data_IF_824025583375
#
_entry.id   IF_824025583375
#
_cell.length_a   1.000
_cell.length_b   1.000
_cell.length_c   1.000
_cell.angle_alpha   90.00
_cell.angle_beta   90.00
_cell.angle_gamma   90.00
#
_symmetry.space_group_name_H-M   'P 1'
#
loop_
_entity.id
_entity.type
_entity.pdbx_description
1 polymer ?
#
# COMPACT_ATOMS: atom_id res chain seq x y z
N UNK A 1 69.06 -10.91 -51.25
CA UNK A 1 68.79 -10.80 -52.46
C UNK A 1 67.72 -9.93 -52.20
N UNK A 2 67.33 -9.15 -53.42
CA UNK A 2 66.62 -8.04 -53.81
C UNK A 2 65.02 -8.20 -54.40
N UNK A 3 64.20 -7.93 -54.23
CA UNK A 3 62.42 -8.25 -54.90
C UNK A 3 62.66 -8.57 -56.45
N UNK A 4 61.42 -8.87 -56.70
CA UNK A 4 60.79 -8.04 -57.60
C UNK A 4 58.93 -7.68 -57.31
N UNK A 5 58.45 -6.97 -57.92
CA UNK A 5 57.51 -6.51 -57.89
C UNK A 5 56.54 -6.79 -59.43
N UNK A 6 55.08 -7.11 -59.89
CA UNK A 6 54.16 -6.71 -61.00
C UNK A 6 52.63 -6.32 -60.61
N UNK A 7 52.26 -5.95 -61.72
CA UNK A 7 51.25 -5.05 -61.33
C UNK A 7 49.84 -5.23 -61.49
N UNK A 8 48.59 -4.25 -60.98
CA UNK A 8 47.45 -4.19 -61.44
C UNK A 8 47.24 -4.46 -63.18
N UNK A 9 45.62 -4.62 -63.30
CA UNK A 9 44.56 -4.07 -62.77
C UNK A 9 43.22 -4.66 -62.58
N UNK A 10 42.00 -4.02 -62.42
CA UNK A 10 41.47 -3.44 -63.23
C UNK A 10 40.30 -2.46 -62.14
N UNK A 11 39.56 -2.11 -62.07
CA UNK A 11 37.67 -1.69 -61.63
C UNK A 11 36.57 -2.13 -62.28
N UNK A 12 35.76 -2.48 -61.74
CA UNK A 12 34.41 -2.09 -62.83
C UNK A 12 33.35 -1.86 -61.42
N UNK A 13 32.29 -0.52 -61.71
CA UNK A 13 31.50 -0.59 -60.66
C UNK A 13 30.12 -0.17 -61.47
N UNK A 14 29.20 -1.23 -60.51
CA UNK A 14 27.80 -0.50 -60.48
C UNK A 14 26.84 -1.43 -59.66
N UNK A 15 26.40 -1.22 -58.66
CA UNK A 15 24.82 -0.21 -58.55
C UNK A 15 24.10 -1.79 -58.37
N UNK A 16 23.17 -1.20 -57.35
CA UNK A 16 21.54 -1.97 -56.82
C UNK A 16 21.52 -3.43 -56.52
N UNK A 17 21.78 -3.48 -54.97
CA UNK A 17 19.87 -4.13 -54.47
C UNK A 17 20.67 -3.80 -53.33
N UNK A 18 20.22 -2.40 -52.35
CA UNK A 18 19.85 -2.33 -51.08
C UNK A 18 18.84 -2.73 -50.78
N UNK A 19 17.99 -3.81 -50.20
CA UNK A 19 17.41 -4.08 -49.15
C UNK A 19 16.50 -4.81 -48.25
N UNK A 20 16.20 -4.66 -47.00
CA UNK A 20 15.42 -5.47 -46.65
C UNK A 20 15.84 -6.83 -45.80
N UNK A 21 16.92 -6.79 -44.53
CA UNK A 21 17.10 -7.91 -43.94
C UNK A 21 17.06 -6.93 -42.14
N UNK A 22 18.20 -6.10 -41.98
CA UNK A 22 18.38 -5.35 -40.66
C UNK A 22 17.28 -5.05 -39.89
N UNK A 23 16.10 -4.87 -40.25
CA UNK A 23 15.19 -4.09 -39.75
C UNK A 23 14.22 -5.17 -38.24
N UNK A 24 13.99 -6.28 -38.47
CA UNK A 24 13.50 -7.10 -37.88
C UNK A 24 13.77 -7.48 -36.22
N UNK A 25 15.39 -7.70 -36.61
CA UNK A 25 15.42 -8.27 -35.05
C UNK A 25 15.97 -6.86 -34.25
N UNK A 26 16.30 -5.77 -34.89
CA UNK A 26 16.47 -4.75 -34.01
C UNK A 26 15.17 -3.91 -33.25
N UNK A 27 13.93 -4.16 -34.27
CA UNK A 27 12.31 -3.61 -33.89
C UNK A 27 12.25 -4.75 -32.74
N UNK A 28 12.27 -5.79 -32.94
CA UNK A 28 12.03 -7.24 -32.19
C UNK A 28 12.44 -7.17 -30.63
N UNK A 29 13.69 -6.68 -31.02
CA UNK A 29 14.36 -6.52 -29.56
C UNK A 29 14.06 -5.10 -28.73
N UNK A 30 13.69 -4.35 -29.25
CA UNK A 30 12.92 -3.10 -28.53
C UNK A 30 11.56 -2.95 -28.59
N UNK A 31 11.12 -4.10 -29.20
CA UNK A 31 9.19 -3.75 -29.10
C UNK A 31 9.71 -4.63 -27.72
N UNK A 32 10.46 -5.67 -27.85
CA UNK A 32 10.16 -6.84 -26.27
C UNK A 32 10.74 -6.10 -25.06
N UNK A 33 11.71 -5.08 -25.34
CA UNK A 33 12.43 -4.40 -24.17
C UNK A 33 11.26 -3.60 -23.58
N UNK A 34 10.26 -2.87 -24.57
CA UNK A 34 9.29 -1.64 -24.40
C UNK A 34 8.33 -2.30 -23.56
N UNK A 35 7.69 -3.56 -23.93
CA UNK A 35 6.77 -4.77 -23.82
C UNK A 35 6.62 -5.30 -22.11
N UNK A 36 7.79 -5.79 -22.00
CA UNK A 36 8.26 -5.79 -20.44
C UNK A 36 8.41 -4.38 -19.83
N UNK A 37 9.03 -3.41 -19.68
CA UNK A 37 9.05 -1.76 -19.31
C UNK A 37 7.59 -1.81 -18.90
N UNK A 38 6.78 -1.50 -20.14
CA UNK A 38 5.28 -1.32 -19.48
C UNK A 38 4.62 -2.33 -18.85
N UNK A 39 5.11 -3.84 -18.58
CA UNK A 39 4.38 -4.80 -17.58
C UNK A 39 5.43 -4.30 -16.59
N UNK A 40 6.18 -4.30 -15.99
CA UNK A 40 7.31 -3.70 -14.96
C UNK A 40 6.17 -1.88 -14.14
N UNK A 41 5.53 -1.27 -15.41
CA UNK A 41 5.08 -0.20 -15.11
C UNK A 41 3.97 -0.50 -14.40
N UNK A 42 3.10 -1.10 -15.01
CA UNK A 42 1.57 -1.91 -14.59
C UNK A 42 1.65 -2.47 -12.91
N UNK A 43 2.48 -3.38 -12.95
CA UNK A 43 2.86 -3.93 -12.01
C UNK A 43 3.09 -2.73 -10.66
N UNK A 44 4.14 -1.83 -11.07
CA UNK A 44 4.71 -0.76 -9.83
C UNK A 44 3.31 0.23 -10.05
N UNK A 45 2.49 0.51 -10.80
CA UNK A 45 1.39 0.95 -10.65
C UNK A 45 -0.08 0.68 -9.88
N UNK A 46 0.27 -0.80 -10.02
CA UNK A 46 -0.96 -1.48 -9.17
C UNK A 46 -0.66 -1.69 -7.79
N UNK A 47 0.79 -2.12 -7.14
CA UNK A 47 1.17 -1.83 -5.98
C UNK A 47 1.30 -0.64 -5.37
N UNK A 48 1.14 0.65 -5.95
CA UNK A 48 1.23 1.76 -5.80
C UNK A 48 -0.18 2.29 -5.27
N UNK A 49 -1.26 1.86 -5.89
CA UNK A 49 -3.05 1.54 -5.41
C UNK A 49 -2.99 0.65 -4.53
N UNK A 50 -2.20 -0.77 -4.12
CA UNK A 50 -2.53 -0.94 -3.14
C UNK A 50 -1.99 -0.57 -1.59
N UNK A 51 -1.00 -0.10 -2.07
CA UNK A 51 -0.17 0.78 -0.67
C UNK A 51 -1.19 1.96 -0.46
N UNK A 52 -1.84 2.83 -1.32
CA UNK A 52 -2.40 4.30 -1.45
C UNK A 52 -3.55 3.57 -0.74
N UNK A 53 -4.49 2.42 -1.08
CA UNK A 53 -5.75 2.23 -0.43
C UNK A 53 -5.41 1.37 1.10
N UNK A 54 -4.29 0.48 1.03
CA UNK A 54 -4.32 0.28 2.74
C UNK A 54 -3.69 1.51 3.73
N UNK A 55 -3.34 2.61 3.09
CA UNK A 55 -2.85 3.61 3.98
C UNK A 55 -4.26 4.85 4.24
N UNK A 56 -5.21 4.62 3.45
CA UNK A 56 -6.61 5.61 3.40
C UNK A 56 -7.12 4.53 4.20
N UNK A 57 -7.36 3.13 4.57
CA UNK A 57 -8.43 2.04 5.25
C UNK A 57 -7.82 2.17 6.39
N UNK A 58 -6.32 2.35 7.00
CA UNK A 58 -5.63 3.00 8.01
C UNK A 58 -6.51 3.92 8.60
N UNK A 59 -6.37 5.29 7.82
CA UNK A 59 -6.96 6.87 8.28
C UNK A 59 -8.35 6.48 8.46
N UNK A 60 -9.14 5.50 8.37
CA UNK A 60 -11.07 5.55 7.89
C UNK A 60 -10.62 4.89 9.65
N UNK A 61 -10.13 4.02 9.38
CA UNK A 61 -10.09 2.84 10.91
C UNK A 61 -10.07 3.77 12.27
N UNK A 62 -8.72 4.77 12.27
CA UNK A 62 -7.71 5.29 12.98
C UNK A 62 -9.14 6.18 13.38
N UNK A 63 -9.71 7.13 12.73
CA UNK A 63 -10.72 8.56 12.86
C UNK A 63 -12.00 7.96 13.30
N UNK A 64 -12.96 6.37 12.91
CA UNK A 64 -13.73 5.46 13.68
C UNK A 64 -13.14 5.43 15.13
N UNK A 65 -12.13 5.18 15.75
CA UNK A 65 -11.81 4.66 17.03
C UNK A 65 -11.68 6.13 17.98
N UNK A 66 -11.13 6.90 16.85
CA UNK A 66 -11.33 8.56 17.99
C UNK A 66 -12.54 8.94 18.45
N UNK A 67 -13.56 8.38 18.32
CA UNK A 67 -14.92 8.50 19.26
C UNK A 67 -14.58 7.84 20.64
N UNK A 68 -13.76 6.62 20.74
CA UNK A 68 -13.21 6.08 21.92
C UNK A 68 -12.23 6.01 22.67
N UNK A 69 -11.03 6.46 21.57
CA UNK A 69 -9.97 6.61 22.64
C UNK A 69 -9.45 7.91 22.09
N UNK A 70 -8.42 8.57 22.74
CA UNK A 70 -7.51 8.98 22.27
C UNK A 70 -6.31 8.65 21.48
N UNK A 71 -5.83 9.14 20.28
CA UNK A 71 -4.89 8.24 20.12
C UNK A 71 -3.30 9.45 19.66
N UNK A 72 -2.03 8.19 20.15
CA UNK A 72 -1.02 8.68 20.02
C UNK A 72 -0.04 8.44 18.21
N UNK A 73 -0.58 9.68 17.08
CA UNK A 73 0.81 9.81 15.83
C UNK A 73 2.26 9.93 16.05
N UNK A 74 2.92 8.81 15.96
CA UNK A 74 4.17 8.59 16.11
C UNK A 74 4.77 9.73 14.59
N UNK A 75 5.58 10.88 14.57
CA UNK A 75 6.60 11.12 13.25
C UNK A 75 6.83 10.19 12.26
N UNK A 76 6.77 10.14 11.04
CA UNK A 76 7.87 9.34 10.17
C UNK A 76 9.19 9.43 10.05
N UNK A 77 9.72 8.78 10.55
CA UNK A 77 11.17 8.77 10.23
C UNK A 77 11.72 9.16 8.84
N UNK A 78 10.91 8.95 7.73
CA UNK A 78 10.73 8.79 6.80
C UNK A 78 9.58 8.78 5.86
N UNK A 79 8.97 10.31 5.37
CA UNK A 79 7.45 10.54 4.54
C UNK A 79 7.47 9.89 3.19
N UNK A 80 6.79 9.21 2.63
CA UNK A 80 6.22 8.59 1.53
C UNK A 80 6.32 9.59 0.22
N UNK A 81 6.90 9.65 -0.90
CA UNK A 81 6.81 10.54 -1.84
C UNK A 81 5.84 10.36 -3.14
N UNK A 82 6.25 8.79 -2.69
CA UNK A 82 5.03 8.66 -4.56
C UNK A 82 3.48 7.86 -3.92
N UNK A 83 3.39 7.08 -2.78
CA UNK A 83 2.34 6.32 -2.47
C UNK A 83 2.02 7.83 -1.18
N UNK A 84 0.75 7.89 -0.58
CA UNK A 84 -0.08 8.11 0.47
C UNK A 84 0.61 7.31 2.42
N UNK A 85 1.09 8.32 2.79
CA UNK A 85 1.66 8.08 3.61
C UNK A 85 0.73 6.87 4.59
N UNK A 86 1.60 5.94 5.47
CA UNK A 86 1.22 4.60 6.41
C UNK A 86 1.46 5.80 8.09
N UNK A 87 0.25 6.02 8.43
CA UNK A 87 0.48 6.52 9.82
C UNK A 87 1.12 5.71 10.77
N UNK A 88 1.67 5.79 11.79
CA UNK A 88 2.51 4.76 12.98
C UNK A 88 1.72 5.30 14.08
N UNK A 89 0.56 4.58 14.51
CA UNK A 89 0.20 4.58 15.78
C UNK A 89 1.17 4.21 17.30
N UNK A 90 1.06 5.07 18.30
CA UNK A 90 2.11 4.25 19.11
C UNK A 90 1.01 3.80 20.00
N UNK A 91 -0.07 4.74 20.43
CA UNK A 91 -0.77 3.89 21.88
C UNK A 91 -2.08 4.65 21.46
N UNK A 92 -3.56 3.55 21.90
CA UNK A 92 -4.71 4.01 21.65
C UNK A 92 -4.78 4.07 23.56
N UNK A 93 -5.18 5.23 23.77
CA UNK A 93 -5.70 5.40 25.74
C UNK A 93 -7.21 5.72 25.48
N UNK A 94 -7.94 4.42 26.42
CA UNK A 94 -9.38 4.60 26.41
C UNK A 94 -9.75 4.89 27.71
N UNK A 95 -10.94 5.71 27.55
CA UNK A 95 -11.68 6.48 28.86
C UNK A 95 -11.85 5.88 30.40
N UNK A 96 -11.60 4.35 30.22
CA UNK A 96 -11.41 3.07 31.13
C UNK A 96 -9.96 3.55 31.84
N UNK A 97 -8.93 4.32 31.48
CA UNK A 97 -7.74 4.30 31.90
C UNK A 97 -6.90 3.27 31.00
N UNK A 98 -7.43 2.13 30.12
CA UNK A 98 -6.80 1.05 29.44
C UNK A 98 -5.88 1.85 28.16
N UNK A 99 -4.37 1.56 28.21
CA UNK A 99 -3.91 2.17 27.52
C UNK A 99 -3.04 0.96 26.56
N UNK A 100 -3.46 0.60 25.27
CA UNK A 100 -3.11 -0.06 24.19
C UNK A 100 -1.70 0.12 23.99
N UNK A 101 -0.92 -0.48 23.69
CA UNK A 101 0.61 -0.40 22.73
C UNK A 101 0.28 -0.72 21.86
N UNK A 102 -0.15 -0.26 20.59
CA UNK A 102 -0.64 -1.17 19.19
C UNK A 102 0.75 -1.26 18.27
N UNK A 103 2.06 -1.42 18.70
CA UNK A 103 2.90 -2.01 18.31
C UNK A 103 2.99 -3.55 18.93
N UNK A 104 3.41 -3.20 20.01
CA UNK A 104 3.07 -4.42 20.73
C UNK A 104 2.08 -5.58 20.08
N UNK A 105 0.82 -5.23 20.80
CA UNK A 105 -0.24 -6.05 20.00
C UNK A 105 0.09 -6.78 18.65
N UNK A 106 0.18 -5.84 17.75
CA UNK A 106 0.22 -6.09 16.01
C UNK A 106 1.59 -7.04 16.07
N UNK A 107 2.56 -6.67 16.65
CA UNK A 107 3.67 -7.53 16.63
C UNK A 107 3.15 -9.22 17.48
N UNK A 108 2.58 -9.12 17.85
CA UNK A 108 2.21 -10.36 18.59
C UNK A 108 1.16 -11.29 17.83
N UNK A 109 0.12 -10.36 17.18
CA UNK A 109 -0.11 -11.06 15.70
C UNK A 109 0.05 -11.47 14.87
N UNK A 110 1.48 -10.90 14.16
CA UNK A 110 2.31 -11.11 13.44
C UNK A 110 3.47 -12.21 13.77
N UNK A 111 3.57 -12.36 14.75
CA UNK A 111 4.16 -13.92 14.95
C UNK A 111 3.26 -14.83 15.35
N UNK A 112 1.79 -14.81 15.48
CA UNK A 112 1.14 -16.12 14.77
C UNK A 112 0.85 -16.42 13.61
N UNK A 113 0.62 -15.03 12.77
CA UNK A 113 0.84 -15.70 11.24
C UNK A 113 2.13 -15.80 10.49
N UNK A 114 3.49 -15.89 11.22
CA UNK A 114 4.46 -16.68 10.84
C UNK A 114 4.66 -17.62 11.57
N UNK A 115 4.06 -18.08 12.59
CA UNK A 115 3.86 -19.79 12.69
C UNK A 115 2.96 -20.86 11.98
N UNK A 116 2.11 -19.99 11.52
CA UNK A 116 0.83 -20.60 10.71
C UNK A 116 1.63 -20.39 9.08
N UNK A 117 2.39 -19.85 8.80
CA UNK A 117 3.31 -19.99 7.54
C UNK A 117 4.47 -20.66 7.75
N UNK A 118 5.03 -21.34 8.68
CA UNK A 118 6.05 -22.31 9.23
C UNK A 118 5.12 -23.90 8.75
N UNK A 119 4.16 -23.60 9.93
CA UNK A 119 3.20 -24.88 10.18
C UNK A 119 2.64 -25.27 8.84
N UNK A 120 2.87 -24.47 7.65
CA UNK A 120 2.09 -24.34 6.54
C UNK A 120 2.93 -24.92 5.47
N UNK A 121 4.45 -25.25 5.45
CA UNK A 121 5.35 -25.60 5.03
C UNK A 121 6.20 -24.54 4.23
N UNK A 122 5.91 -22.94 4.60
CA UNK A 122 6.52 -22.44 3.81
C UNK A 122 7.87 -22.01 4.50
N UNK A 123 9.15 -21.49 3.93
CA UNK A 123 10.80 -21.41 4.67
C UNK A 123 9.95 -20.43 5.25
N UNK A 124 11.14 -20.04 6.01
CA UNK A 124 11.04 -18.71 7.54
C UNK A 124 11.66 -17.69 6.36
N UNK A 125 12.87 -17.59 5.60
CA UNK A 125 13.11 -16.75 4.68
C UNK A 125 11.83 -16.45 3.94
N UNK A 126 11.20 -17.02 3.36
CA UNK A 126 9.95 -16.15 2.73
C UNK A 126 8.83 -15.92 3.68
N UNK A 127 9.09 -16.68 4.71
CA UNK A 127 8.01 -16.26 5.94
C UNK A 127 7.93 -14.72 6.46
N UNK A 128 9.35 -14.21 6.71
CA UNK A 128 9.34 -13.12 7.26
C UNK A 128 9.52 -12.29 6.21
N UNK A 129 9.38 -12.10 5.06
CA UNK A 129 9.36 -11.48 3.60
C UNK A 129 7.82 -11.23 3.34
N UNK A 130 7.25 -12.30 4.12
CA UNK A 130 5.42 -11.81 4.19
C UNK A 130 5.28 -11.33 5.31
N UNK A 131 5.93 -11.36 6.72
CA UNK A 131 5.51 -10.93 7.98
C UNK A 131 5.70 -9.41 8.12
N UNK A 132 6.36 -8.90 6.96
CA UNK A 132 7.07 -7.21 6.90
C UNK A 132 5.92 -6.38 5.98
N UNK A 133 5.17 -7.46 4.93
CA UNK A 133 3.84 -6.49 4.24
C UNK A 133 2.45 -6.74 4.87
N UNK A 134 2.07 -8.11 5.67
CA UNK A 134 1.01 -8.34 6.71
C UNK A 134 1.21 -7.69 8.22
N UNK A 135 2.16 -7.04 8.51
CA UNK A 135 2.46 -5.80 9.54
C UNK A 135 1.05 -4.93 9.31
N UNK A 136 1.36 -4.43 7.94
CA UNK A 136 0.28 -3.45 7.55
C UNK A 136 -0.81 -3.37 7.42
N UNK A 137 -1.70 -4.98 7.10
CA UNK A 137 -2.57 -5.62 7.01
C UNK A 137 -2.95 -6.44 8.46
N UNK A 138 -2.60 -6.64 9.31
CA UNK A 138 -2.79 -7.06 11.02
C UNK A 138 -3.08 -5.41 12.03
N UNK A 139 -2.21 -4.45 11.26
CA UNK A 139 -2.35 -3.46 12.02
C UNK A 139 -4.06 -2.85 11.54
N UNK A 140 -4.13 -3.29 10.61
CA UNK A 140 -5.75 -2.47 10.01
C UNK A 140 -7.13 -3.46 10.57
N UNK A 141 -6.70 -4.70 10.90
CA UNK A 141 -7.17 -5.87 10.94
C UNK A 141 -7.52 -5.60 12.72
N UNK A 142 -6.50 -5.06 13.02
CA UNK A 142 -6.69 -5.13 14.65
C UNK A 142 -7.43 -4.23 14.69
N UNK A 143 -7.21 -2.72 14.35
CA UNK A 143 -8.52 -1.77 14.12
C UNK A 143 -10.01 -2.13 14.01
N UNK A 144 -9.99 -3.01 12.91
CA UNK A 144 -11.39 -3.37 12.46
C UNK A 144 -12.01 -4.50 13.85
N UNK A 145 -11.02 -5.13 14.20
CA UNK A 145 -11.79 -5.70 15.30
C UNK A 145 -12.23 -5.34 16.40
N UNK A 146 -11.27 -3.93 16.63
CA UNK A 146 -11.97 -2.93 18.14
C UNK A 146 -12.85 -2.41 17.94
N UNK A 147 -13.36 -1.56 16.15
CA UNK A 147 -14.49 -1.33 16.12
C UNK A 147 -15.51 -1.73 15.80
N UNK A 148 -15.18 -3.55 15.20
CA UNK A 148 -16.33 -4.50 15.66
C UNK A 148 -17.06 -4.63 17.49
N UNK A 149 -15.90 -4.56 18.17
CA UNK A 149 -16.68 -4.77 19.49
C UNK A 149 -17.05 -3.82 20.05
N UNK A 150 -16.53 -2.18 19.27
CA UNK A 150 -17.63 -0.86 19.39
C UNK A 150 -18.79 -0.85 18.85
N UNK A 151 -19.05 -2.33 18.12
CA UNK A 151 -20.92 -2.36 17.20
C UNK A 151 -20.18 -1.98 15.79
N UNK A 152 -19.09 -1.40 15.19
CA UNK A 152 -19.50 -1.23 13.76
C UNK A 152 -18.98 -2.48 13.11
N UNK A 153 -19.65 -2.24 12.01
CA UNK A 153 -19.81 -3.25 10.76
C UNK A 153 -19.45 -3.04 9.54
N UNK A 154 -18.45 -4.11 8.94
CA UNK A 154 -17.69 -3.06 7.85
C UNK A 154 -18.02 -4.37 6.36
N UNK A 155 -18.76 -4.19 5.69
CA UNK A 155 -18.94 -4.43 4.25
C UNK A 155 -17.94 -4.10 3.50
N UNK A 156 -17.57 -5.45 2.64
CA UNK A 156 -16.22 -5.58 1.80
C UNK A 156 -16.66 -6.22 0.75
N UNK A 157 -15.15 -5.12 -0.44
CA UNK A 157 -15.56 -5.76 -1.73
C UNK A 157 -15.02 -7.03 -1.97
N UNK A 158 -15.63 -8.22 -2.61
CA UNK A 158 -15.41 -9.33 -2.67
C UNK A 158 -14.05 -9.55 -3.53
N UNK A 159 -13.04 -9.38 -2.86
CA UNK A 159 -11.71 -9.56 -4.27
C UNK A 159 -11.94 -11.30 -4.37
N UNK A 160 -12.50 -11.45 -5.92
CA UNK A 160 -12.56 -12.69 -6.35
C UNK A 160 -11.42 -14.01 -6.42
N UNK A 161 -10.14 -13.39 -6.45
CA UNK A 161 -8.79 -14.40 -6.74
C UNK A 161 -7.78 -13.82 -6.04
N UNK A 162 -7.61 -13.96 -4.62
CA UNK A 162 -6.48 -13.83 -3.76
C UNK A 162 -6.73 -15.09 -3.03
N UNK A 163 -5.41 -16.19 -3.55
CA UNK A 163 -4.54 -17.30 -2.61
C UNK A 163 -4.05 -16.78 -1.76
N UNK A 164 -3.94 -15.98 -1.45
CA UNK A 164 -2.84 -15.53 -0.05
C UNK A 164 -3.49 -16.03 1.21
N UNK A 165 -2.88 -16.85 2.08
CA UNK A 165 -3.14 -17.24 3.31
C UNK A 165 -3.63 -15.55 4.29
N UNK A 166 -2.92 -14.64 3.70
CA UNK A 166 -3.16 -12.96 4.43
C UNK A 166 -3.33 -11.68 3.85
N UNK A 167 -4.00 -11.33 3.80
CA UNK A 167 -5.05 -10.15 2.66
C UNK A 167 -5.94 -9.17 3.25
N UNK A 168 -5.66 -8.22 3.33
CA UNK A 168 -7.10 -7.20 3.19
C UNK A 168 -7.78 -6.93 2.34
N UNK A 169 -9.21 -7.04 3.06
CA UNK A 169 -10.41 -7.09 2.07
C UNK A 169 -10.69 -5.34 2.42
N UNK A 170 -10.88 -4.67 1.08
CA UNK A 170 -11.29 -3.75 1.26
C UNK A 170 -12.25 -3.07 1.74
N UNK A 171 -12.78 -2.52 2.63
CA UNK A 171 -13.87 -1.99 2.90
C UNK A 171 -14.56 -1.27 1.80
N UNK A 172 -15.45 -1.09 2.22
CA UNK A 172 -17.11 -0.46 0.76
C UNK A 172 -17.86 0.03 1.52
N UNK A 173 -18.23 0.05 2.96
CA UNK A 173 -19.23 0.46 3.73
C UNK A 173 -18.97 0.02 4.98
N UNK A 174 -19.74 1.33 5.93
CA UNK A 174 -19.33 1.25 7.50
C UNK A 174 -21.02 1.37 7.58
N UNK A 175 -20.79 0.43 8.90
CA UNK A 175 -21.91 0.49 9.75
C UNK A 175 -22.42 0.31 11.16
N UNK A 176 -23.07 0.80 11.54
CA UNK A 176 -23.54 0.74 12.78
C UNK A 176 -25.05 0.41 13.65
N UNK A 177 -24.93 -0.07 14.39
CA UNK A 177 -26.39 -0.38 15.20
C UNK A 177 -27.49 -0.59 14.03
N UNK A 178 -27.09 -1.42 13.19
CA UNK A 178 -28.33 -0.70 12.45
C UNK A 178 -27.80 -0.02 10.97
N UNK A 179 -27.72 1.22 11.17
CA UNK A 179 -27.73 2.24 10.67
C UNK A 179 -26.31 2.65 9.45
N UNK A 180 -26.59 2.50 7.92
CA UNK A 180 -25.08 2.75 7.10
C UNK A 180 -24.59 4.21 7.69
N UNK A 181 -23.49 4.56 7.97
CA UNK A 181 -22.64 5.46 8.73
C UNK A 181 -22.03 5.99 6.88
N UNK A 182 -21.46 4.92 6.15
CA UNK A 182 -21.23 5.32 5.54
C UNK A 182 -21.00 4.45 4.25
N UNK A 183 -21.37 4.66 3.24
CA UNK A 183 -21.38 3.93 1.79
C UNK A 183 -20.16 4.07 0.67
N UNK A 184 -19.78 3.26 -0.42
CA UNK A 184 -18.81 3.12 -0.95
C UNK A 184 -17.91 4.62 -1.76
N UNK A 185 -18.67 5.60 -1.59
CA UNK A 185 -18.74 7.01 -2.28
C UNK A 185 -18.00 7.55 -1.15
N UNK A 186 -18.62 7.85 0.20
CA UNK A 186 -18.33 8.21 1.44
C UNK A 186 -16.91 8.10 2.29
N UNK A 187 -17.12 6.36 2.22
CA UNK A 187 -15.71 6.16 2.53
C UNK A 187 -14.53 6.30 1.75
N UNK A 188 -14.69 6.66 0.57
CA UNK A 188 -13.56 6.96 -0.14
C UNK A 188 -13.30 8.54 0.18
N UNK A 189 -14.40 9.79 0.31
CA UNK A 189 -13.85 10.96 0.59
C UNK A 189 -13.47 11.20 2.10
N UNK A 190 -14.58 10.25 2.77
CA UNK A 190 -13.88 10.86 4.67
C UNK A 190 -12.57 9.97 4.78
N UNK A 191 -12.16 9.38 4.13
CA UNK A 191 -10.93 8.36 4.01
C UNK A 191 -9.67 9.31 3.65
N UNK A 192 -10.11 9.84 2.50
CA UNK A 192 -8.99 11.20 2.18
C UNK A 192 -9.34 12.59 2.95
N UNK A 193 -10.17 12.79 3.33
CA UNK A 193 -10.41 14.23 4.40
C UNK A 193 -9.25 13.86 5.28
N UNK A 194 -9.79 12.77 6.32
CA UNK A 194 -9.13 12.55 7.51
C UNK A 194 -7.56 12.12 7.13
N UNK A 195 -7.25 11.29 6.22
CA UNK A 195 -6.22 11.37 5.98
C UNK A 195 -5.16 12.77 5.78
N UNK A 196 -5.17 13.92 4.91
CA UNK A 196 -5.04 15.09 4.91
C UNK A 196 -4.70 15.72 6.23
N UNK A 197 -6.18 15.40 6.94
CA UNK A 197 -5.71 15.91 8.30
C UNK A 197 -4.65 15.58 8.83
N UNK A 198 -4.73 14.28 9.34
CA UNK A 198 -3.53 13.55 10.33
C UNK A 198 -2.27 13.78 9.20
N UNK A 199 -2.08 14.04 8.07
CA UNK A 199 -0.96 14.74 7.19
C UNK A 199 -0.20 16.06 7.72
N UNK A 200 -1.54 16.88 7.58
CA UNK A 200 -1.24 18.56 8.17
C UNK A 200 -0.91 18.19 9.67
N UNK A 201 -1.63 17.69 10.37
CA UNK A 201 -1.15 17.18 12.00
C UNK A 201 0.48 17.21 12.69
N UNK A 202 0.72 15.97 11.41
CA UNK A 202 2.50 15.26 11.51
C UNK A 202 3.47 16.41 10.85
N UNK A 203 2.81 17.72 10.01
CA UNK A 203 3.85 18.38 9.72
C UNK A 203 4.14 19.80 10.49
N UNK A 204 3.12 19.51 11.50
CA UNK A 204 3.65 20.91 12.82
C UNK A 204 4.33 20.49 13.70
N UNK A 205 4.53 19.11 14.00
CA UNK A 205 5.28 18.82 15.50
C UNK A 205 6.33 17.85 15.36
N UNK A 206 7.54 17.89 15.88
CA UNK A 206 8.56 17.20 14.92
C UNK A 206 8.47 15.51 15.88
N UNK A 207 8.18 15.00 16.96
CA UNK A 207 7.97 13.61 17.12
C UNK A 207 6.64 12.90 17.29
N UNK A 208 5.70 13.18 17.85
CA UNK A 208 4.57 12.46 18.23
C UNK A 208 3.38 14.01 18.11
N UNK A 209 2.19 13.27 17.09
CA UNK A 209 0.73 14.47 17.74
C UNK A 209 -0.20 13.44 17.94
N UNK A 210 -0.83 14.26 19.22
CA UNK A 210 -1.70 13.25 20.00
C UNK A 210 -2.92 13.74 19.18
N UNK A 211 -3.67 13.27 18.95
CA UNK A 211 -5.54 13.37 18.65
C UNK A 211 -6.45 13.31 19.78
N UNK A 212 -7.19 13.89 20.20
CA UNK A 212 -7.81 14.09 21.53
C UNK A 212 -9.23 13.10 21.24
N UNK A 213 -9.61 11.91 21.79
CA UNK A 213 -10.79 11.64 21.59
C UNK A 213 -11.62 12.55 21.40
N UNK A 214 -12.93 12.24 20.52
CA UNK A 214 -14.00 13.19 19.67
C UNK A 214 -13.32 14.60 19.28
N UNK A 215 -12.18 13.88 18.47
CA UNK A 215 -11.71 15.73 17.94
C UNK A 215 -12.67 16.09 17.00
N UNK A 216 -12.85 17.33 16.82
CA UNK A 216 -14.04 18.04 16.35
C UNK A 216 -13.93 18.29 14.65
N UNK A 217 -12.54 18.28 14.45
CA UNK A 217 -12.34 18.42 13.15
C UNK A 217 -12.72 16.58 12.14
N UNK A 218 -12.62 15.58 12.91
CA UNK A 218 -13.04 14.33 12.45
C UNK A 218 -14.52 14.27 12.91
N UNK A 219 -15.16 14.71 13.87
CA UNK A 219 -16.44 14.29 14.32
C UNK A 219 -17.53 15.41 12.88
N UNK A 220 -16.76 16.53 12.62
CA UNK A 220 -17.24 17.15 11.66
C UNK A 220 -17.18 16.90 10.04
N UNK A 221 -16.30 15.54 9.67
CA UNK A 221 -15.99 14.94 8.65
C UNK A 221 -17.33 13.68 8.83
N UNK A 222 -17.36 13.35 9.99
CA UNK A 222 -18.41 12.09 9.53
C UNK A 222 -19.94 12.84 9.64
N UNK A 223 -20.46 14.08 10.44
CA UNK A 223 -21.51 14.54 10.35
C UNK A 223 -21.84 15.16 9.29
N UNK A 224 -21.00 15.08 7.84
CA UNK A 224 -21.38 15.71 6.81
C UNK A 224 -21.75 14.62 5.94
N UNK A 225 -22.19 13.51 6.39
CA UNK A 225 -22.77 12.32 5.59
C UNK A 225 -23.92 11.72 6.57
N UNK A 226 -24.30 12.08 7.61
CA UNK A 226 -25.48 11.59 8.31
C UNK A 226 -26.78 12.54 8.32
#
# INVERSE_FOLDING_TARGET
MAMPSTKRPSAIDNSLETEKTTNSFTIEHKATTGLQEKKKERVACSLRKERTTFSLQQALCIALLNEFCTETLIHPIKQATVTTQFFRVGTLEFSNNQVIDVYKEVKERCLQIYEEYISNGVTSKTAIRRGQNNRKIEEIHFYQSLLQSFGYKFVFNKSANKKKIHYLNTIKEVWRDGLQILNDSQVKIFSKQVHSYFSSLQSTNKESCVVEKNDKSIVKYIVQFL
#
